data_IF_235213480969
#
_entry.id   IF_235213480969
#
_cell.length_a   1.000
_cell.length_b   1.000
_cell.length_c   1.000
_cell.angle_alpha   90.00
_cell.angle_beta   90.00
_cell.angle_gamma   90.00
#
_symmetry.space_group_name_H-M   'P 1'
#
loop_
_entity.id
_entity.type
_entity.pdbx_description
1 polymer ?
#
# COMPACT_ATOMS: atom_id res chain seq x y z
N UNK A 1 -37.11 -50.77 -10.62
CA UNK A 1 -36.25 -50.77 -9.38
C UNK A 1 -35.41 -49.85 -10.12
N UNK A 2 -35.89 -48.68 -9.15
CA UNK A 2 -34.98 -47.62 -9.26
C UNK A 2 -34.20 -47.50 -8.28
N UNK A 3 -32.68 -47.47 -8.42
CA UNK A 3 -31.44 -46.82 -7.86
C UNK A 3 -31.58 -45.58 -7.41
N UNK A 4 -31.82 -44.76 -5.94
CA UNK A 4 -31.63 -43.48 -5.67
C UNK A 4 -30.04 -43.62 -5.41
N UNK A 5 -29.06 -42.82 -6.35
CA UNK A 5 -27.77 -42.29 -6.21
C UNK A 5 -28.29 -41.14 -5.21
N UNK A 6 -28.30 -40.91 -3.83
CA UNK A 6 -28.18 -40.26 -3.06
C UNK A 6 -26.25 -39.65 -3.12
N UNK A 7 -26.11 -38.52 -3.94
CA UNK A 7 -25.16 -37.78 -4.29
C UNK A 7 -24.72 -36.84 -3.05
N UNK A 8 -23.97 -37.47 -2.18
CA UNK A 8 -23.31 -36.62 -0.89
C UNK A 8 -23.02 -35.25 -0.61
N UNK A 9 -24.04 -34.26 0.00
CA UNK A 9 -24.06 -33.54 0.23
C UNK A 9 -23.25 -32.92 1.34
N UNK A 10 -22.28 -33.21 1.56
CA UNK A 10 -20.94 -32.48 2.78
C UNK A 10 -19.50 -32.13 2.07
N UNK A 11 -19.77 -31.44 0.48
CA UNK A 11 -18.67 -30.88 0.26
C UNK A 11 -18.65 -29.25 0.92
N UNK A 12 -18.72 -28.92 2.30
CA UNK A 12 -18.27 -27.81 2.95
C UNK A 12 -16.98 -27.69 2.21
N UNK A 13 -16.76 -26.64 1.25
CA UNK A 13 -15.67 -25.79 0.42
C UNK A 13 -14.85 -25.69 1.63
N UNK A 14 -13.82 -26.23 1.68
CA UNK A 14 -12.59 -25.52 2.23
C UNK A 14 -12.13 -24.40 2.48
N UNK A 15 -12.37 -23.69 3.17
CA UNK A 15 -12.37 -22.18 3.12
C UNK A 15 -10.96 -21.55 4.02
N UNK A 16 -9.82 -20.89 3.41
CA UNK A 16 -8.90 -20.62 4.21
C UNK A 16 -9.23 -18.76 4.48
N UNK A 17 -9.29 -18.46 5.66
CA UNK A 17 -8.85 -17.11 6.05
C UNK A 17 -8.15 -15.93 5.55
N UNK A 18 -7.17 -16.45 5.22
CA UNK A 18 -6.15 -15.63 5.03
C UNK A 18 -5.69 -15.56 3.15
N UNK A 19 -5.28 -14.64 2.80
CA UNK A 19 -4.63 -14.09 1.70
C UNK A 19 -3.98 -13.20 1.42
N UNK A 20 -2.86 -13.41 1.48
CA UNK A 20 -1.06 -12.63 1.29
C UNK A 20 -0.99 -11.80 0.12
N UNK A 21 -1.70 -12.48 -1.21
CA UNK A 21 -1.16 -11.86 -2.38
C UNK A 21 -2.60 -10.55 -2.50
N UNK A 22 -3.27 -9.96 -1.62
CA UNK A 22 -3.72 -9.31 -1.85
C UNK A 22 -4.16 -8.31 -0.62
N UNK A 23 -4.45 -6.97 -0.41
CA UNK A 23 -4.27 -6.00 0.81
C UNK A 23 -5.43 -6.35 1.90
N UNK A 24 -5.76 -6.49 2.75
CA UNK A 24 -6.47 -6.52 4.07
C UNK A 24 -7.82 -5.88 3.44
N UNK A 25 -8.62 -6.36 3.24
CA UNK A 25 -10.21 -5.74 3.29
C UNK A 25 -10.22 -4.81 4.82
N UNK A 26 -11.14 -3.75 5.09
CA UNK A 26 -10.99 -3.08 6.52
C UNK A 26 -11.47 -4.01 7.33
N UNK A 27 -12.61 -5.38 7.14
CA UNK A 27 -12.94 -6.07 8.23
C UNK A 27 -12.39 -6.75 8.68
N UNK A 28 -10.92 -6.99 7.90
CA UNK A 28 -9.79 -7.89 8.41
C UNK A 28 -8.80 -7.49 9.15
N UNK A 29 -8.92 -5.80 8.58
CA UNK A 29 -7.62 -4.97 9.40
C UNK A 29 -7.06 -5.39 10.77
N UNK A 30 -6.22 -5.14 11.17
CA UNK A 30 -5.77 -5.45 12.81
C UNK A 30 -4.17 -4.91 12.57
N UNK A 31 -4.18 -4.01 14.28
CA UNK A 31 -3.32 -3.60 15.07
C UNK A 31 -3.25 -2.10 14.33
N UNK A 32 -2.29 -1.24 14.46
CA UNK A 32 -2.21 0.52 13.58
C UNK A 32 -3.59 1.06 14.55
N UNK A 33 -3.64 1.28 15.83
CA UNK A 33 -4.54 1.92 16.49
C UNK A 33 -4.34 2.95 16.56
N UNK A 34 -3.39 3.77 16.59
CA UNK A 34 -2.61 5.33 16.72
C UNK A 34 -2.53 5.71 15.51
N UNK A 35 -2.22 5.24 14.44
CA UNK A 35 -2.51 5.92 13.29
C UNK A 35 -3.82 6.35 12.88
N UNK A 36 -4.67 5.41 13.02
CA UNK A 36 -6.37 5.62 12.84
C UNK A 36 -6.84 6.49 13.73
N UNK A 37 -6.63 6.50 15.00
CA UNK A 37 -7.14 7.38 15.94
C UNK A 37 -6.58 8.74 15.72
N UNK A 38 -5.01 8.89 15.18
CA UNK A 38 -4.70 10.37 15.10
C UNK A 38 -5.45 10.39 13.85
N UNK A 39 -5.55 9.91 12.36
CA UNK A 39 -5.86 10.44 11.18
C UNK A 39 -7.57 11.05 11.64
N UNK A 40 -8.48 9.75 12.53
CA UNK A 40 -9.67 10.26 12.51
C UNK A 40 -10.03 11.48 13.48
N UNK A 41 -9.31 12.07 14.27
CA UNK A 41 -9.50 13.22 14.93
C UNK A 41 -9.29 14.11 14.45
N UNK A 42 -7.96 14.59 13.21
CA UNK A 42 -7.44 15.12 12.64
C UNK A 42 -8.54 15.47 11.46
N UNK A 43 -8.70 14.57 10.72
CA UNK A 43 -10.08 14.40 9.67
C UNK A 43 -11.29 15.32 10.20
N UNK A 44 -11.43 15.39 11.65
CA UNK A 44 -12.70 15.73 11.89
C UNK A 44 -12.21 17.27 12.00
N UNK A 45 -11.10 17.13 12.63
CA UNK A 45 -10.65 18.91 12.77
C UNK A 45 -10.65 19.76 11.20
N UNK A 46 -10.19 19.33 10.33
CA UNK A 46 -9.81 19.62 9.36
C UNK A 46 -11.74 20.10 8.60
N UNK A 47 -12.37 18.97 8.47
CA UNK A 47 -13.96 19.37 8.28
C UNK A 47 -14.43 20.73 8.62
N UNK A 48 -14.27 20.95 9.89
CA UNK A 48 -15.12 21.98 10.76
C UNK A 48 -14.25 23.49 11.02
N UNK A 49 -13.11 23.08 10.73
CA UNK A 49 -12.02 24.44 10.48
C UNK A 49 -12.29 25.56 9.26
N UNK A 50 -12.57 26.61 9.94
CA UNK A 50 -12.88 27.58 8.31
C UNK A 50 -12.28 29.19 8.88
N UNK A 51 -11.42 29.29 7.74
CA UNK A 51 -11.04 28.66 6.31
C UNK A 51 -10.25 27.49 6.34
N UNK A 52 -10.68 26.71 5.30
CA UNK A 52 -10.22 25.25 5.25
C UNK A 52 -8.67 25.42 5.41
N UNK A 53 -8.46 24.32 6.68
CA UNK A 53 -6.63 23.95 6.27
C UNK A 53 -6.70 22.04 6.54
N UNK A 54 -6.49 21.38 5.25
CA UNK A 54 -6.72 20.63 5.12
C UNK A 54 -5.39 20.03 5.48
N UNK A 55 -5.84 18.49 6.34
CA UNK A 55 -4.46 18.00 6.56
C UNK A 55 -3.62 16.63 5.85
N UNK A 56 -2.79 16.79 5.45
CA UNK A 56 -2.47 15.66 4.35
C UNK A 56 -1.56 14.81 5.07
N UNK A 57 -1.24 13.50 4.79
CA UNK A 57 -1.28 12.17 5.50
C UNK A 57 -0.33 10.97 4.65
N UNK A 58 1.07 10.58 4.93
CA UNK A 58 1.72 9.78 4.10
C UNK A 58 1.97 8.76 4.90
N UNK A 59 1.81 7.65 4.25
CA UNK A 59 1.72 6.28 4.72
C UNK A 59 2.75 5.41 4.06
N UNK A 60 4.12 5.43 5.18
CA UNK A 60 5.52 4.71 4.46
C UNK A 60 5.86 3.51 5.05
N UNK A 61 6.30 2.87 4.55
CA UNK A 61 6.53 1.15 4.91
C UNK A 61 6.96 0.32 3.49
N UNK A 62 7.80 -0.54 3.74
CA UNK A 62 8.78 -1.68 2.86
C UNK A 62 7.39 -2.18 2.25
N UNK A 63 7.79 -3.29 1.02
CA UNK A 63 6.82 -3.92 0.11
C UNK A 63 6.43 -5.01 1.59
N UNK A 64 4.86 -5.47 1.80
CA UNK A 64 4.33 -6.02 2.30
C UNK A 64 3.65 -5.81 3.69
N UNK A 65 4.37 -4.35 4.07
CA UNK A 65 4.08 -3.93 5.27
C UNK A 65 2.31 -3.16 5.81
N UNK A 66 1.53 -3.49 4.90
CA UNK A 66 0.61 -3.39 4.87
C UNK A 66 -0.13 -1.56 4.46
N UNK A 67 0.38 -0.86 3.92
CA UNK A 67 0.06 0.25 3.37
C UNK A 67 -1.40 0.59 2.69
N UNK A 68 -1.48 -0.30 1.69
CA UNK A 68 -2.51 -0.14 0.92
C UNK A 68 -3.80 -0.78 1.67
N UNK A 69 -3.77 -1.79 2.82
CA UNK A 69 -4.80 -2.35 3.83
C UNK A 69 -5.06 -0.76 5.15
N UNK A 70 -3.70 -0.06 5.18
CA UNK A 70 -4.56 0.84 6.07
C UNK A 70 -5.31 2.18 5.23
N UNK A 71 -4.64 2.47 3.93
CA UNK A 71 -5.64 3.61 3.33
C UNK A 71 -6.73 2.73 3.57
N UNK A 72 -6.70 1.73 3.20
CA UNK A 72 -8.23 1.43 2.76
C UNK A 72 -9.13 1.36 3.87
N UNK A 73 -8.38 0.96 5.19
CA UNK A 73 -9.23 1.42 6.55
C UNK A 73 -9.08 2.82 6.85
N UNK A 74 -8.28 3.94 6.66
CA UNK A 74 -8.68 5.20 6.91
C UNK A 74 -9.66 5.64 5.97
N UNK A 75 -9.59 5.09 4.48
CA UNK A 75 -10.80 5.23 3.30
C UNK A 75 -12.27 4.60 4.31
N UNK A 76 -12.39 3.45 4.84
CA UNK A 76 -13.86 2.90 5.46
C UNK A 76 -14.29 3.92 6.79
N UNK A 77 -12.80 4.23 7.20
CA UNK A 77 -13.20 4.81 8.91
C UNK A 77 -14.23 6.18 8.62
N UNK A 78 -13.53 6.82 7.84
CA UNK A 78 -14.24 8.28 6.78
C UNK A 78 -15.99 8.05 6.27
N UNK A 79 -16.06 6.69 5.65
CA UNK A 79 -16.88 6.53 5.03
C UNK A 79 -18.17 5.75 6.11
N UNK A 80 -17.77 5.37 6.99
CA UNK A 80 -18.70 4.86 8.07
C UNK A 80 -18.67 4.81 9.05
N UNK A 81 -17.66 5.64 9.63
CA UNK A 81 -17.35 5.64 11.05
C UNK A 81 -17.82 7.31 11.32
N UNK A 82 -17.45 8.09 10.36
CA UNK A 82 -17.49 9.24 10.20
C UNK A 82 -18.37 9.88 9.88
N UNK A 83 -19.80 9.20 9.20
CA UNK A 83 -20.59 9.65 8.27
C UNK A 83 -21.63 10.78 8.99
N UNK A 84 -21.74 10.30 10.68
CA UNK A 84 -22.77 11.17 11.26
C UNK A 84 -22.06 12.30 11.64
N UNK A 85 -20.92 12.53 11.77
CA UNK A 85 -19.70 13.71 12.34
C UNK A 85 -19.72 14.83 10.55
N UNK A 86 -18.88 14.22 9.93
CA UNK A 86 -18.88 15.10 8.59
C UNK A 86 -19.44 14.30 7.39
N UNK A 87 -19.59 15.47 6.09
CA UNK A 87 -20.14 15.13 4.93
C UNK A 87 -19.10 14.80 3.98
N UNK A 88 -18.48 13.64 4.29
CA UNK A 88 -17.27 13.31 2.90
C UNK A 88 -17.54 12.80 1.89
N UNK A 89 -16.50 13.26 0.74
CA UNK A 89 -16.26 12.80 -0.38
C UNK A 89 -15.16 11.87 -0.43
N UNK A 90 -14.51 10.63 -0.88
CA UNK A 90 -13.64 9.67 -1.07
C UNK A 90 -13.15 9.18 -2.15
N UNK A 91 -12.11 9.25 -3.06
CA UNK A 91 -11.25 9.03 -3.73
C UNK A 91 -10.48 8.00 -3.71
N UNK A 92 -10.51 7.24 -4.32
CA UNK A 92 -9.14 5.88 -4.27
C UNK A 92 -8.53 5.72 -5.47
N UNK A 93 -7.45 6.31 -5.53
CA UNK A 93 -6.70 5.78 -7.20
C UNK A 93 -5.32 5.06 -6.09
N UNK A 94 -5.38 4.18 -6.85
CA UNK A 94 -4.17 3.64 -7.04
C UNK A 94 -3.46 3.90 -8.78
N UNK A 95 -2.10 4.13 -8.35
CA UNK A 95 -1.32 4.76 -9.41
C UNK A 95 0.07 3.60 -9.86
N UNK A 96 0.03 3.77 -11.05
CA UNK A 96 1.11 3.12 -12.05
C UNK A 96 2.22 3.59 -12.88
N UNK A 97 3.62 3.14 -13.45
CA UNK A 97 4.05 3.52 -14.32
C UNK A 97 3.26 4.61 -15.72
N UNK A 98 2.29 4.01 -16.18
CA UNK A 98 1.64 4.53 -17.48
C UNK A 98 1.10 5.79 -16.70
N UNK A 99 0.35 5.83 -16.01
CA UNK A 99 -0.26 7.28 -15.78
C UNK A 99 0.62 8.19 -14.56
N UNK A 100 1.70 7.57 -14.15
CA UNK A 100 2.95 8.23 -13.59
C UNK A 100 3.87 9.15 -14.36
N UNK A 101 3.87 8.70 -16.14
CA UNK A 101 4.60 8.80 -17.22
C UNK A 101 5.10 10.29 -17.58
N UNK A 102 4.03 11.08 -17.48
CA UNK A 102 4.71 12.85 -17.14
C UNK A 102 3.29 13.16 -16.48
N UNK A 103 3.20 14.60 -16.03
CA UNK A 103 2.07 15.63 -15.40
C UNK A 103 0.52 15.82 -15.75
N UNK A 104 0.70 15.19 -17.06
CA UNK A 104 -0.37 15.29 -18.21
C UNK A 104 -1.33 14.24 -18.17
N UNK A 105 -0.36 12.99 -17.91
CA UNK A 105 -0.68 11.58 -17.90
C UNK A 105 -1.60 11.26 -16.48
N UNK A 106 -0.84 12.29 -15.23
CA UNK A 106 -1.44 11.89 -14.62
C UNK A 106 -2.59 13.06 -14.22
N UNK A 107 -2.94 13.80 -14.69
CA UNK A 107 -4.00 14.87 -14.43
C UNK A 107 -4.90 14.20 -15.14
N UNK A 108 -4.93 13.51 -16.31
CA UNK A 108 -6.07 12.81 -17.02
C UNK A 108 -6.37 11.79 -16.34
N UNK A 109 -5.71 10.90 -15.89
CA UNK A 109 -5.93 9.86 -15.08
C UNK A 109 -6.69 10.00 -14.11
N UNK A 110 -6.37 10.65 -12.89
CA UNK A 110 -6.53 11.74 -11.72
C UNK A 110 -8.30 11.89 -12.25
N UNK A 111 -8.66 12.91 -13.01
CA UNK A 111 -9.67 13.73 -12.90
C UNK A 111 -10.72 12.72 -13.86
N UNK A 112 -10.37 11.91 -14.89
CA UNK A 112 -11.17 10.72 -15.25
C UNK A 112 -11.37 10.05 -14.27
N UNK A 113 -10.27 9.54 -13.26
CA UNK A 113 -10.97 8.37 -11.73
C UNK A 113 -12.15 9.42 -11.52
N UNK A 114 -11.75 10.50 -10.95
CA UNK A 114 -12.80 11.45 -10.31
C UNK A 114 -14.09 11.50 -10.67
N UNK A 115 -14.38 11.44 -11.92
CA UNK A 115 -15.40 11.39 -13.08
C UNK A 115 -16.48 10.03 -12.56
N UNK A 116 -15.34 9.11 -12.55
CA UNK A 116 -16.10 7.71 -12.65
C UNK A 116 -16.34 6.96 -11.16
N UNK A 117 -15.31 7.56 -9.85
CA UNK A 117 -15.32 6.65 -8.83
C UNK A 117 -15.27 7.08 -7.74
N UNK A 118 -16.11 7.60 -6.79
CA UNK A 118 -16.33 8.48 -6.19
C UNK A 118 -17.46 7.56 -4.80
N UNK A 119 -17.21 7.60 -3.47
CA UNK A 119 -17.49 7.38 -2.61
C UNK A 119 -18.12 8.37 -1.60
N UNK A 120 -19.40 8.60 -0.74
CA UNK A 120 -19.66 9.66 -0.13
C UNK A 120 -20.34 9.57 1.26
N UNK A 121 -20.33 9.82 2.34
CA UNK A 121 -21.07 9.50 3.55
C UNK A 121 -22.57 10.21 3.44
N UNK A 122 -22.80 10.55 2.97
CA UNK A 122 -24.54 11.48 2.48
C UNK A 122 -25.23 11.05 1.28
N UNK A 123 -25.05 9.75 0.62
CA UNK A 123 -25.67 9.46 -0.34
C UNK A 123 -26.07 10.28 -1.39
N UNK A 124 -24.51 11.37 -1.60
CA UNK A 124 -24.98 12.44 -2.82
C UNK A 124 -24.72 11.51 -4.56
N UNK A 125 -24.52 10.03 -4.37
CA UNK A 125 -23.96 9.99 -5.85
C UNK A 125 -24.90 9.90 -6.33
N UNK A 126 -26.07 9.96 -6.68
CA UNK A 126 -26.78 10.23 -7.18
C UNK A 126 -27.14 11.39 -8.40
N UNK A 127 -27.04 12.73 -7.23
CA UNK A 127 -26.68 14.07 -7.74
C UNK A 127 -25.56 14.67 -8.41
N UNK A 128 -24.79 13.57 -7.89
CA UNK A 128 -23.62 14.09 -8.44
C UNK A 128 -22.69 13.91 -9.29
N UNK A 129 -23.68 12.29 -9.72
CA UNK A 129 -23.49 11.25 -11.13
C UNK A 129 -23.85 12.43 -12.58
N UNK A 130 -25.08 12.92 -12.11
CA UNK A 130 -25.89 13.55 -13.14
C UNK A 130 -25.12 14.76 -13.33
N UNK A 131 -24.52 15.73 -12.67
CA UNK A 131 -23.92 16.85 -12.33
C UNK A 131 -22.07 16.30 -13.03
N UNK A 132 -21.74 15.36 -12.52
CA UNK A 132 -20.12 15.15 -13.03
C UNK A 132 -19.75 14.74 -14.03
N UNK A 133 -21.22 14.22 -14.88
CA UNK A 133 -21.54 13.65 -16.04
C UNK A 133 -21.78 15.06 -17.27
N UNK A 134 -21.93 16.11 -16.62
CA UNK A 134 -21.88 17.43 -17.38
C UNK A 134 -20.83 18.28 -17.22
N UNK A 135 -19.89 17.66 -16.60
CA UNK A 135 -18.18 18.59 -16.02
C UNK A 135 -17.55 18.16 -17.31
N UNK A 136 -17.33 19.00 -18.47
CA UNK A 136 -16.57 18.25 -19.79
C UNK A 136 -14.97 18.89 -19.31
N UNK A 137 -14.71 17.93 -18.86
CA UNK A 137 -12.91 17.81 -18.66
C UNK A 137 -12.41 18.08 -20.16
N UNK A 138 -12.24 19.39 -19.91
CA UNK A 138 -11.50 19.88 -21.33
C UNK A 138 -9.95 19.35 -21.70
N UNK A 139 -9.43 17.67 -21.41
CA UNK A 139 -8.58 17.80 -21.34
C UNK A 139 -8.33 17.21 -22.55
N UNK A 140 -8.52 17.91 -23.80
CA UNK A 140 -8.73 17.66 -25.24
C UNK A 140 -7.31 16.10 -25.66
N UNK A 141 -7.77 15.07 -26.35
CA UNK A 141 -7.06 14.52 -27.01
C UNK A 141 -5.62 15.02 -27.92
N UNK A 142 -5.15 14.78 -27.76
CA UNK A 142 -3.50 15.36 -28.63
C UNK A 142 -4.34 16.10 -29.86
N UNK A 143 -4.07 16.94 -30.44
CA UNK A 143 -5.20 17.22 -32.07
C UNK A 143 -3.99 16.55 -33.15
N UNK A 144 -4.86 15.44 -33.72
CA UNK A 144 -3.97 14.93 -34.82
C UNK A 144 -4.75 15.91 -35.51
N UNK A 145 -3.42 17.02 -35.98
CA UNK A 145 -3.43 18.18 -37.31
C UNK A 145 -4.74 18.74 -37.62
N UNK A 146 -5.33 19.80 -37.42
CA UNK A 146 -5.38 20.85 -38.07
C UNK A 146 -5.45 22.27 -37.64
N UNK A 147 -5.09 23.04 -37.99
CA UNK A 147 -5.19 24.23 -38.52
C UNK A 147 -5.15 25.55 -37.15
N UNK A 148 -4.28 26.42 -36.41
CA UNK A 148 -4.83 27.35 -36.19
C UNK A 148 -6.17 27.80 -35.49
N UNK A 149 -6.57 27.58 -34.01
CA UNK A 149 -6.91 28.23 -33.53
C UNK A 149 -6.63 28.51 -32.27
N UNK A 150 -6.63 29.50 -31.51
CA UNK A 150 -6.15 30.65 -30.51
C UNK A 150 -5.84 29.24 -29.53
N UNK A 151 -4.10 29.04 -28.67
CA UNK A 151 -4.44 28.24 -27.66
C UNK A 151 -4.98 28.83 -26.37
N UNK A 152 -6.22 27.87 -26.51
CA UNK A 152 -6.85 27.60 -25.11
C UNK A 152 -5.78 26.91 -24.49
N UNK A 153 -5.72 28.00 -23.44
CA UNK A 153 -4.54 27.51 -22.17
C UNK A 153 -4.92 25.84 -21.65
N UNK A 154 -3.93 24.92 -21.49
CA UNK A 154 -4.26 24.06 -20.86
C UNK A 154 -4.75 23.90 -19.62
N UNK A 155 -6.12 23.11 -19.13
CA UNK A 155 -6.61 23.50 -17.89
C UNK A 155 -5.95 22.49 -17.35
N UNK A 156 -5.35 23.69 -16.14
CA UNK A 156 -4.76 23.40 -14.69
C UNK A 156 -5.38 22.53 -14.09
N UNK A 157 -4.61 21.57 -13.35
CA UNK A 157 -5.34 20.49 -12.26
C UNK A 157 -5.93 21.36 -11.05
N UNK A 158 -5.21 22.61 -10.73
CA UNK A 158 -5.61 23.56 -9.64
C UNK A 158 -7.05 23.97 -9.90
N UNK A 159 -7.34 24.64 -11.25
CA UNK A 159 -8.81 25.16 -12.12
C UNK A 159 -9.97 24.09 -12.43
N UNK A 160 -9.42 22.88 -12.85
CA UNK A 160 -10.13 21.91 -12.62
C UNK A 160 -11.10 21.06 -11.40
N UNK A 161 -10.19 21.15 -10.08
CA UNK A 161 -10.25 20.37 -8.94
C UNK A 161 -11.10 21.99 -7.99
N UNK A 162 -10.49 23.14 -8.11
CA UNK A 162 -11.54 24.28 -8.02
C UNK A 162 -12.93 24.20 -8.48
N UNK A 163 -12.97 23.85 -9.96
CA UNK A 163 -14.24 24.49 -10.28
C UNK A 163 -14.77 22.91 -10.02
N UNK A 164 -14.60 21.58 -9.53
CA UNK A 164 -15.32 20.39 -9.12
C UNK A 164 -15.82 21.08 -7.76
N UNK A 165 -15.16 21.55 -6.74
CA UNK A 165 -15.37 22.28 -5.04
C UNK A 165 -16.62 22.98 -4.95
N UNK A 166 -16.26 24.57 -6.31
CA UNK A 166 -17.43 25.54 -5.87
C UNK A 166 -18.43 24.92 -6.73
N UNK A 167 -18.85 24.50 -8.19
CA UNK A 167 -19.80 24.19 -8.37
C UNK A 167 -20.53 22.65 -8.09
N UNK A 168 -20.21 21.92 -7.56
CA UNK A 168 -20.41 20.61 -6.92
C UNK A 168 -20.52 20.05 -5.53
N UNK A 169 -19.11 20.18 -5.22
CA UNK A 169 -19.07 19.57 -3.61
C UNK A 169 -19.49 20.66 -2.95
N UNK A 170 -19.25 22.09 -2.81
CA UNK A 170 -19.44 22.81 -1.85
C UNK A 170 -21.25 23.22 -1.95
N UNK A 171 -21.64 23.01 -2.53
CA UNK A 171 -23.39 23.46 -2.87
C UNK A 171 -24.07 22.01 -2.54
N UNK A 172 -23.66 20.79 -2.26
CA UNK A 172 -23.88 19.73 -1.79
C UNK A 172 -23.42 19.71 -0.29
N UNK A 173 -22.78 20.43 -0.08
CA UNK A 173 -22.51 20.79 1.71
C UNK A 173 -21.30 19.83 1.75
N UNK A 174 -20.47 19.40 1.22
CA UNK A 174 -19.53 18.24 0.99
C UNK A 174 -18.64 19.39 2.29
N UNK A 175 -18.41 18.80 3.30
CA UNK A 175 -17.39 19.45 4.81
C UNK A 175 -15.89 19.51 3.57
N UNK A 176 -15.21 17.82 3.60
CA UNK A 176 -13.90 17.25 2.93
C UNK A 176 -14.16 16.82 1.99
N UNK A 177 -13.25 16.95 0.72
CA UNK A 177 -12.99 15.79 0.03
C UNK A 177 -11.72 15.46 0.00
N UNK A 178 -11.58 13.41 0.03
CA UNK A 178 -9.90 13.23 0.36
C UNK A 178 -10.06 12.17 -0.86
N UNK A 179 -8.61 12.39 -1.47
CA UNK A 179 -8.09 11.92 -1.96
C UNK A 179 -7.30 10.91 -1.86
N UNK A 180 -7.39 9.56 -1.71
CA UNK A 180 -6.64 8.26 -1.36
C UNK A 180 -5.63 7.78 -2.45
N UNK A 181 -4.07 7.85 -2.72
CA UNK A 181 -3.24 8.15 -3.70
C UNK A 181 -2.46 6.92 -3.04
N UNK A 182 -2.44 6.20 -3.62
CA UNK A 182 -1.89 5.02 -3.54
C UNK A 182 -0.75 4.29 -4.76
N UNK A 183 0.93 4.09 -4.00
CA UNK A 183 1.81 4.27 -4.58
C UNK A 183 2.52 5.05 -5.11
N UNK A 184 2.23 6.80 -4.52
CA UNK A 184 3.14 7.82 -5.07
C UNK A 184 4.48 7.42 -5.71
N UNK A 185 5.68 6.85 -4.97
CA UNK A 185 6.47 6.40 -5.48
C UNK A 185 6.82 6.08 -7.22
N UNK A 186 5.63 5.47 -7.68
CA UNK A 186 6.00 5.70 -9.15
C UNK A 186 6.24 6.94 -10.13
N UNK A 187 6.39 7.68 -9.53
CA UNK A 187 6.62 9.33 -9.72
C UNK A 187 8.72 9.43 -10.03
N UNK A 188 8.89 8.91 -8.77
CA UNK A 188 10.32 8.67 -9.10
C UNK A 188 10.64 7.46 -9.67
N UNK A 189 10.01 6.41 -10.08
CA UNK A 189 10.67 5.37 -11.25
C UNK A 189 10.63 5.91 -12.32
N UNK A 190 9.62 6.88 -12.65
CA UNK A 190 9.45 7.22 -14.43
C UNK A 190 10.12 8.67 -14.48
N UNK A 191 11.22 8.79 -13.68
CA UNK A 191 11.72 9.54 -13.79
C UNK A 191 11.07 11.36 -13.49
N UNK A 192 9.78 11.35 -13.08
CA UNK A 192 9.45 12.66 -12.37
C UNK A 192 8.97 13.22 -10.56
N UNK A 193 10.13 13.71 -10.62
CA UNK A 193 10.86 13.28 -9.02
C UNK A 193 9.69 15.31 -9.08
N UNK A 194 9.70 16.60 -10.24
CA UNK A 194 9.06 17.65 -10.27
C UNK A 194 7.29 17.28 -9.69
N UNK A 195 7.01 16.43 -10.04
CA UNK A 195 5.38 16.07 -9.87
C UNK A 195 5.26 16.00 -8.45
N UNK A 196 6.18 15.86 -7.37
CA UNK A 196 5.87 16.19 -5.85
C UNK A 196 5.76 17.78 -5.27
N UNK A 197 6.73 18.67 -6.06
CA UNK A 197 6.71 19.86 -6.03
C UNK A 197 4.96 20.08 -6.58
N UNK A 198 4.79 19.81 -7.68
CA UNK A 198 3.55 20.21 -8.34
C UNK A 198 2.57 19.91 -7.76
N UNK A 199 2.16 18.33 -6.94
CA UNK A 199 1.27 17.88 -6.52
C UNK A 199 1.08 19.18 -5.10
N UNK A 200 2.25 19.50 -4.24
CA UNK A 200 2.01 20.12 -3.04
C UNK A 200 1.82 21.46 -3.11
N UNK A 201 2.20 22.25 -4.31
CA UNK A 201 1.51 23.67 -4.78
C UNK A 201 0.07 23.63 -5.33
N UNK A 202 -0.23 22.60 -6.06
CA UNK A 202 -1.97 22.46 -6.25
C UNK A 202 -2.69 22.34 -4.68
N UNK A 203 -2.55 21.43 -4.42
CA UNK A 203 -3.25 21.39 -3.00
C UNK A 203 -2.96 22.36 -1.95
N UNK A 204 -2.20 23.39 -1.79
CA UNK A 204 -1.79 24.41 -1.01
C UNK A 204 -2.08 25.35 -1.68
N UNK A 205 -2.57 25.70 -3.24
CA UNK A 205 -3.19 26.50 -3.80
C UNK A 205 -4.31 26.53 -4.00
N UNK A 206 -5.46 25.17 -3.55
CA UNK A 206 -6.75 25.18 -3.39
C UNK A 206 -6.76 25.40 -1.91
N UNK A 207 -6.18 25.38 -1.20
CA UNK A 207 -6.29 25.53 0.17
C UNK A 207 -6.90 26.95 0.56
N UNK A 208 -5.73 27.34 -0.40
CA UNK A 208 -5.89 29.36 -0.38
C UNK A 208 -7.17 29.94 -1.17
N UNK A 209 -7.85 28.76 -2.37
CA UNK A 209 -8.78 29.24 -2.43
C UNK A 209 -9.86 28.83 -1.99
N UNK A 210 -10.29 28.18 -0.90
CA UNK A 210 -10.99 27.74 -0.03
C UNK A 210 -11.14 26.51 -0.30
N UNK A 211 -10.98 25.28 -0.67
CA UNK A 211 -11.24 24.21 -1.22
C UNK A 211 -10.61 23.49 -0.48
N UNK A 212 -11.08 22.80 0.36
CA UNK A 212 -10.75 21.68 1.28
C UNK A 212 -10.53 20.10 0.95
N UNK A 213 -9.59 19.55 -0.30
CA UNK A 213 -8.89 18.66 -0.05
C UNK A 213 -8.00 18.29 0.50
N UNK A 214 -7.99 16.98 1.06
CA UNK A 214 -6.64 16.44 1.86
C UNK A 214 -6.46 15.12 1.09
N UNK A 215 -4.92 15.05 1.12
CA UNK A 215 -4.28 13.95 0.28
C UNK A 215 -4.19 12.77 1.46
N UNK A 216 -4.31 11.66 0.97
CA UNK A 216 -3.57 10.22 2.20
C UNK A 216 -2.77 9.61 1.15
N UNK A 217 -1.34 9.53 0.92
CA UNK A 217 -0.75 8.97 -0.01
C UNK A 217 -0.12 7.87 0.79
N UNK A 218 0.44 6.51 -0.36
CA UNK A 218 1.40 5.65 0.42
C UNK A 218 3.03 5.52 -0.76
N UNK A 219 3.58 5.21 0.32
CA UNK A 219 4.98 5.13 -0.63
C UNK A 219 6.12 4.30 0.18
N UNK A 220 6.73 3.66 -0.20
CA UNK A 220 8.32 2.72 0.80
C UNK A 220 8.92 4.07 1.51
N UNK A 221 9.76 3.36 2.51
CA UNK A 221 10.41 4.38 3.11
C UNK A 221 11.15 5.26 2.87
N UNK A 222 12.16 4.65 1.74
CA UNK A 222 13.25 4.89 0.92
C UNK A 222 12.84 6.48 -0.23
N UNK A 223 11.90 6.28 -0.28
CA UNK A 223 11.05 7.98 -1.32
C UNK A 223 11.00 8.44 -0.37
N UNK A 224 10.82 8.48 1.20
CA UNK A 224 10.82 9.94 2.17
C UNK A 224 12.35 10.48 1.77
N UNK A 225 13.35 9.53 2.04
CA UNK A 225 14.41 9.74 1.90
C UNK A 225 14.86 10.35 0.79
N UNK A 226 14.71 9.87 -0.70
CA UNK A 226 15.09 10.00 -1.93
C UNK A 226 14.66 11.39 -2.11
N UNK A 227 13.19 11.68 -1.77
CA UNK A 227 12.50 13.29 -1.81
C UNK A 227 12.20 13.83 -0.58
N UNK A 228 13.21 13.62 0.35
CA UNK A 228 14.18 14.57 1.59
C UNK A 228 14.91 15.59 0.64
N UNK A 229 15.91 14.98 -0.11
CA UNK A 229 17.17 15.30 -0.15
C UNK A 229 16.38 16.48 -1.62
N UNK A 230 15.54 16.01 -2.49
CA UNK A 230 15.09 16.60 -3.74
C UNK A 230 13.83 17.52 -3.06
N UNK A 231 13.23 17.59 -2.51
CA UNK A 231 11.73 18.30 -2.00
C UNK A 231 11.63 18.27 -0.55
N UNK A 232 12.66 18.36 -0.03
CA UNK A 232 12.00 19.05 1.48
C UNK A 232 10.74 19.82 1.49
N UNK A 233 9.47 20.37 1.10
CA UNK A 233 8.78 20.87 1.49
C UNK A 233 7.85 20.30 1.18
N UNK A 234 7.61 19.17 0.31
CA UNK A 234 7.03 18.38 0.06
C UNK A 234 6.99 17.38 1.44
N UNK A 235 8.06 16.65 1.88
CA UNK A 235 7.62 16.18 3.15
C UNK A 235 7.24 16.66 4.04
N UNK A 236 7.41 17.94 4.48
CA UNK A 236 6.35 18.95 5.79
C UNK A 236 5.32 19.00 5.08
N UNK A 237 4.73 19.01 3.87
CA UNK A 237 3.28 19.06 3.97
C UNK A 237 2.40 17.72 4.17
N UNK A 238 3.07 16.65 4.61
CA UNK A 238 2.13 15.42 4.95
C UNK A 238 2.61 15.34 6.18
N UNK A 239 1.48 14.37 7.67
CA UNK A 239 1.82 14.01 8.00
C UNK A 239 2.59 12.18 7.91
N UNK A 240 3.55 11.75 8.88
CA UNK A 240 3.84 10.77 8.27
C UNK A 240 3.36 9.41 9.20
N UNK A 241 3.18 8.79 8.59
CA UNK A 241 3.01 7.30 9.48
C UNK A 241 3.81 6.24 9.08
N UNK A 242 4.93 5.99 10.10
CA UNK A 242 5.57 4.63 9.63
C UNK A 242 5.12 3.70 10.12
N UNK A 243 4.97 2.37 8.81
CA UNK A 243 4.63 1.05 9.85
C UNK A 243 6.03 0.63 9.73
N UNK A 244 5.63 -0.32 10.93
CA UNK A 244 6.91 -0.69 11.56
C UNK A 244 6.00 -2.92 11.94
N UNK A 245 7.09 -3.54 11.69
CA UNK A 245 6.42 -5.48 11.83
C UNK A 245 5.40 -5.15 12.94
N UNK A 246 4.41 -5.95 12.85
CA UNK A 246 3.80 -6.45 14.08
C UNK A 246 4.60 -7.19 15.44
N UNK A 247 3.93 -6.76 16.79
CA UNK A 247 4.45 -7.41 17.68
C UNK A 247 3.65 -8.44 17.73
N UNK A 248 4.16 -9.40 18.56
CA UNK A 248 3.70 -10.75 18.97
C UNK A 248 2.12 -10.39 19.16
N UNK A 249 1.55 -9.32 19.86
CA UNK A 249 0.22 -9.23 19.98
C UNK A 249 -0.40 -8.78 18.73
N UNK A 250 0.11 -8.02 17.70
CA UNK A 250 -0.41 -7.53 16.97
C UNK A 250 -0.34 -8.44 15.72
N UNK A 251 0.76 -9.58 15.57
CA UNK A 251 0.67 -11.03 15.25
C UNK A 251 -0.84 -11.48 15.51
N UNK A 252 -1.03 -12.06 17.10
CA UNK A 252 -2.06 -12.80 17.63
C UNK A 252 -3.24 -12.10 16.90
N UNK A 253 -3.44 -10.19 17.02
CA UNK A 253 -4.88 -9.89 16.71
C UNK A 253 -5.18 -10.20 15.17
N UNK A 254 -3.96 -10.48 14.23
CA UNK A 254 -3.97 -10.29 12.92
C UNK A 254 -4.48 -11.68 11.98
N UNK A 255 -4.09 -12.62 13.27
CA UNK A 255 -4.90 -14.03 12.81
C UNK A 255 -6.16 -14.33 13.12
N UNK A 256 -6.17 -14.30 14.69
CA UNK A 256 -7.38 -14.25 15.08
C UNK A 256 -8.50 -13.40 14.56
N UNK A 257 -8.10 -12.61 14.26
CA UNK A 257 -9.59 -11.38 13.53
C UNK A 257 -9.88 -12.05 12.48
N UNK A 258 -8.91 -12.83 11.42
CA UNK A 258 -9.45 -13.18 10.03
C UNK A 258 -10.30 -14.41 10.68
N UNK A 259 -9.95 -15.46 11.58
CA UNK A 259 -10.11 -16.65 11.80
C UNK A 259 -11.76 -16.31 12.32
N UNK A 260 -11.91 -15.46 13.40
CA UNK A 260 -12.79 -14.92 13.73
C UNK A 260 -14.48 -14.26 12.85
N UNK A 261 -13.80 -13.36 12.44
CA UNK A 261 -14.47 -12.75 11.01
C UNK A 261 -15.08 -13.49 9.94
N UNK A 262 -14.57 -14.65 9.57
CA UNK A 262 -14.80 -15.82 8.81
C UNK A 262 -16.07 -16.84 9.31
N UNK A 263 -16.06 -17.04 10.80
CA UNK A 263 -16.80 -17.95 11.53
C UNK A 263 -15.99 -18.96 11.21
N UNK A 264 -15.22 -19.19 10.97
CA UNK A 264 -14.41 -20.80 10.57
C UNK A 264 -14.29 -21.63 12.26
N UNK A 265 -14.69 -23.09 12.42
CA UNK A 265 -14.07 -23.48 13.41
C UNK A 265 -12.72 -24.18 13.30
N UNK A 266 -11.48 -22.62 13.26
CA UNK A 266 -10.35 -23.09 13.09
C UNK A 266 -9.87 -22.08 14.41
N UNK A 267 -8.64 -22.66 15.10
CA UNK A 267 -7.56 -21.71 15.91
C UNK A 267 -6.56 -22.33 15.71
N UNK A 268 -5.31 -21.74 16.13
CA UNK A 268 -4.17 -22.01 16.32
C UNK A 268 -3.34 -21.60 17.93
N UNK A 269 -2.87 -22.49 18.57
CA UNK A 269 -2.34 -22.91 19.39
C UNK A 269 -1.54 -21.58 19.86
N UNK A 270 -1.09 -20.90 20.94
CA UNK A 270 -0.64 -19.61 21.00
C UNK A 270 1.30 -20.01 20.73
N UNK A 271 1.34 -21.21 21.09
CA UNK A 271 2.68 -21.03 20.89
C UNK A 271 3.49 -21.62 18.81
N UNK A 272 2.08 -21.71 18.07
CA UNK A 272 2.05 -21.68 17.07
C UNK A 272 2.12 -20.73 16.45
N UNK A 273 1.30 -19.47 17.02
CA UNK A 273 0.62 -18.16 16.54
C UNK A 273 2.69 -17.56 17.27
N UNK A 274 3.19 -17.89 18.23
CA UNK A 274 4.45 -17.24 18.52
C UNK A 274 6.03 -17.76 17.73
N UNK A 275 5.50 -19.24 17.29
CA UNK A 275 6.39 -19.61 15.98
C UNK A 275 6.10 -18.48 14.56
N UNK A 276 5.08 -18.78 14.21
CA UNK A 276 4.64 -17.69 12.92
C UNK A 276 5.19 -16.55 13.15
N UNK A 277 5.13 -15.45 14.39
CA UNK A 277 5.85 -14.06 14.32
C UNK A 277 7.56 -13.91 14.53
N UNK A 278 8.29 -15.23 14.68
CA UNK A 278 9.61 -15.49 15.24
C UNK A 278 10.04 -15.80 13.34
N UNK A 279 9.15 -16.70 12.68
CA UNK A 279 10.03 -16.99 12.04
C UNK A 279 9.79 -15.92 10.81
N UNK A 280 8.45 -15.34 10.95
CA UNK A 280 7.77 -13.62 10.11
C UNK A 280 9.00 -12.34 10.29
N UNK A 281 9.81 -12.33 11.55
CA UNK A 281 9.85 -11.62 12.48
C UNK A 281 8.44 -10.16 12.26
N UNK A 282 8.09 -10.89 12.03
CA UNK A 282 6.12 -9.60 12.40
C UNK A 282 5.93 -9.24 11.57
N UNK A 283 6.97 -9.24 10.10
CA UNK A 283 6.66 -8.90 8.96
C UNK A 283 5.26 -9.31 8.58
N UNK A 284 4.19 -8.28 8.18
CA UNK A 284 2.56 -8.48 8.07
C UNK A 284 2.60 -9.65 7.21
N UNK A 285 2.78 -9.06 5.47
CA UNK A 285 3.19 -10.34 4.36
C UNK A 285 3.14 -11.65 5.45
N UNK A 286 4.79 -11.71 5.60
CA UNK A 286 5.11 -13.23 5.77
C UNK A 286 4.24 -13.87 7.12
N UNK A 287 3.74 -13.20 8.11
CA UNK A 287 2.42 -13.71 9.10
C UNK A 287 1.54 -14.04 8.24
N UNK A 288 0.97 -13.50 7.23
CA UNK A 288 -0.18 -14.09 6.62
C UNK A 288 0.06 -15.18 5.43
N UNK A 289 1.48 -15.15 5.21
CA UNK A 289 1.79 -16.33 4.11
C UNK A 289 1.95 -17.67 4.86
N UNK A 290 2.76 -17.19 5.65
CA UNK A 290 2.96 -18.58 6.56
C UNK A 290 1.50 -19.60 7.35
N UNK A 291 0.69 -18.64 7.74
CA UNK A 291 -0.39 -19.25 8.25
C UNK A 291 -1.11 -19.13 7.01
N UNK A 292 -1.63 -19.16 5.59
CA UNK A 292 -2.53 -19.39 4.50
C UNK A 292 -1.58 -20.74 4.11
N UNK A 293 -0.47 -20.68 4.08
CA UNK A 293 0.15 -22.34 3.58
C UNK A 293 -0.30 -23.12 4.65
N UNK A 294 -0.36 -22.71 6.00
CA UNK A 294 -0.10 -23.50 7.12
C UNK A 294 -1.75 -24.26 7.35
N UNK A 295 -2.57 -23.29 6.68
CA UNK A 295 -3.96 -23.73 6.65
C UNK A 295 -4.42 -24.79 5.49
N UNK A 296 -3.85 -24.47 4.46
CA UNK A 296 -3.75 -24.74 3.03
C UNK A 296 -2.82 -26.24 3.35
N UNK A 297 -2.23 -26.61 4.03
CA UNK A 297 -1.41 -27.82 4.56
C UNK A 297 -2.45 -28.78 5.47
N UNK A 298 -2.68 -28.50 6.11
CA UNK A 298 -3.63 -29.42 7.43
C UNK A 298 -5.07 -29.44 7.11
N UNK A 299 -5.53 -28.43 5.78
CA UNK A 299 -6.93 -28.80 5.76
C UNK A 299 -8.00 -28.66 6.88
N UNK A 300 -8.85 -29.26 6.44
CA UNK A 300 -10.33 -29.25 7.47
C UNK A 300 -9.82 -29.44 9.18
N UNK A 301 -8.42 -29.63 9.65
CA UNK A 301 -8.09 -29.55 10.78
C UNK A 301 -8.96 -28.15 11.58
N UNK A 302 -9.56 -28.40 12.40
CA UNK A 302 -10.09 -27.62 13.87
C UNK A 302 -8.70 -26.78 14.91
N UNK A 303 -7.83 -27.26 14.69
CA UNK A 303 -6.73 -26.85 15.58
C UNK A 303 -5.98 -27.13 15.06
N UNK A 304 -4.94 -26.17 15.53
CA UNK A 304 -3.14 -25.73 14.42
C UNK A 304 -2.21 -26.26 15.87
N UNK A 305 -1.87 -27.29 15.94
CA UNK A 305 -1.03 -27.64 16.77
C UNK A 305 0.81 -27.52 16.73
N UNK A 306 1.65 -26.84 17.57
CA UNK A 306 3.24 -26.83 17.18
C UNK A 306 3.60 -28.20 16.47
N UNK A 307 3.42 -29.22 16.58
CA UNK A 307 3.82 -30.56 15.96
C UNK A 307 3.19 -30.40 14.22
N UNK A 308 2.02 -30.06 13.77
CA UNK A 308 1.52 -29.85 12.54
C UNK A 308 2.35 -28.41 12.24
N UNK A 309 2.57 -27.36 12.59
CA UNK A 309 3.59 -26.51 12.35
C UNK A 309 5.04 -27.01 11.87
N UNK A 310 5.39 -28.04 12.43
CA UNK A 310 7.11 -28.30 12.52
C UNK A 310 6.80 -29.28 11.24
N UNK A 311 5.74 -30.11 11.09
CA UNK A 311 5.22 -31.09 10.02
C UNK A 311 4.99 -30.30 8.55
N UNK A 312 4.93 -29.05 8.66
CA UNK A 312 4.23 -28.08 7.92
C UNK A 312 5.51 -27.43 7.32
N UNK A 313 6.29 -27.07 8.15
CA UNK A 313 7.54 -26.15 7.92
C UNK A 313 8.06 -26.54 6.68
N UNK A 314 8.83 -27.31 6.29
CA UNK A 314 9.61 -27.12 4.97
C UNK A 314 9.00 -26.92 3.94
N UNK A 315 7.43 -27.64 3.94
CA UNK A 315 6.89 -27.33 2.82
C UNK A 315 6.48 -25.88 2.71
N UNK A 316 6.18 -25.21 3.87
CA UNK A 316 6.04 -23.75 3.74
C UNK A 316 7.26 -22.32 3.35
N UNK A 317 8.27 -23.06 3.51
CA UNK A 317 9.63 -22.76 3.24
C UNK A 317 9.95 -22.79 1.56
N UNK A 318 9.73 -23.80 1.13
CA UNK A 318 9.63 -24.15 -0.26
C UNK A 318 8.72 -23.52 -0.79
N UNK A 319 7.67 -23.41 -0.66
CA UNK A 319 6.38 -22.14 -1.43
C UNK A 319 6.92 -20.83 -1.46
N UNK A 320 7.00 -20.23 -0.24
CA UNK A 320 8.35 -18.99 0.08
C UNK A 320 9.24 -18.67 -0.93
N UNK A 321 10.15 -19.67 -1.07
CA UNK A 321 11.26 -19.81 -1.96
C UNK A 321 10.43 -19.69 -3.78
N UNK A 322 9.81 -20.47 -3.91
CA UNK A 322 9.16 -20.73 -5.09
C UNK A 322 8.41 -19.60 -5.63
N UNK A 323 7.22 -19.00 -4.63
CA UNK A 323 6.54 -17.92 -5.02
C UNK A 323 6.41 -16.57 -5.02
N UNK A 324 7.67 -16.22 -3.96
CA UNK A 324 7.87 -15.24 -3.40
C UNK A 324 9.52 -14.72 -3.77
N UNK A 325 10.61 -15.52 -3.06
CA UNK A 325 12.09 -15.25 -3.57
C UNK A 325 12.40 -15.33 -5.22
N UNK A 326 11.86 -16.33 -5.91
CA UNK A 326 12.40 -16.50 -6.80
C UNK A 326 11.73 -15.24 -7.83
N UNK A 327 10.51 -14.94 -7.64
CA UNK A 327 10.14 -13.82 -7.90
C UNK A 327 10.80 -12.16 -7.91
N UNK A 328 11.14 -12.19 -6.77
CA UNK A 328 12.13 -10.85 -5.91
C UNK A 328 13.20 -10.98 -6.95
N UNK A 329 13.92 -12.28 -7.00
CA UNK A 329 15.36 -12.21 -7.80
C UNK A 329 15.31 -12.43 -9.19
N UNK A 330 14.25 -12.32 -10.13
CA UNK A 330 13.54 -12.69 -11.61
C UNK A 330 14.45 -11.44 -12.06
N UNK A 331 14.08 -10.02 -11.79
CA UNK A 331 14.69 -8.85 -12.50
C UNK A 331 16.00 -7.63 -12.15
N UNK A 332 16.76 -8.89 -11.08
CA UNK A 332 17.94 -8.61 -10.64
C UNK A 332 18.88 -9.08 -11.26
N UNK A 333 20.06 -8.13 -11.99
CA UNK A 333 21.12 -8.20 -12.48
C UNK A 333 21.88 -9.33 -12.08
N UNK A 334 22.55 -10.30 -13.05
CA UNK A 334 23.81 -11.06 -12.59
C UNK A 334 24.74 -10.77 -11.42
N UNK A 335 25.28 -9.35 -11.95
CA UNK A 335 26.40 -8.77 -10.68
C UNK A 335 25.73 -8.31 -9.52
N UNK A 336 24.29 -8.04 -9.39
CA UNK A 336 23.67 -7.61 -8.35
C UNK A 336 23.07 -8.76 -7.32
N UNK A 337 23.10 -10.12 -7.94
CA UNK A 337 22.60 -11.41 -7.29
C UNK A 337 23.97 -11.59 -6.80
N UNK A 338 25.27 -11.59 -7.62
CA UNK A 338 26.47 -11.87 -7.10
C UNK A 338 26.41 -11.05 -5.66
N UNK A 339 26.39 -10.43 -5.60
CA UNK A 339 26.67 -8.93 -4.22
C UNK A 339 25.50 -9.81 -3.50
N UNK A 340 24.19 -9.79 -3.82
CA UNK A 340 23.29 -11.37 -2.63
C UNK A 340 23.77 -12.31 -2.36
N UNK A 341 24.36 -12.92 -2.94
CA UNK A 341 24.77 -14.07 -2.68
C UNK A 341 26.49 -14.08 -1.16
N UNK A 342 26.81 -12.67 -2.01
CA UNK A 342 28.20 -12.66 -0.87
C UNK A 342 27.87 -11.79 0.16
N UNK A 343 26.54 -11.09 0.18
CA UNK A 343 26.07 -10.51 1.19
C UNK A 343 25.59 -11.76 2.74
N UNK A 344 24.83 -12.82 1.51
CA UNK A 344 23.92 -13.82 2.26
C UNK A 344 25.19 -15.08 3.09
N UNK A 345 26.54 -15.06 2.87
CA UNK A 345 27.72 -15.68 3.07
C UNK A 345 27.80 -15.49 4.09
N UNK A 346 27.63 -13.99 4.27
CA UNK A 346 28.35 -13.52 5.85
C UNK A 346 27.99 -13.65 6.88
N UNK A 347 28.32 -13.97 7.62
CA UNK A 347 27.69 -14.52 9.05
C UNK A 347 27.44 -13.16 10.16
N UNK A 348 26.47 -12.27 9.82
CA UNK A 348 26.38 -10.92 10.42
C UNK A 348 24.59 -10.32 9.72
N UNK A 349 23.94 -9.78 10.38
CA UNK A 349 22.97 -9.43 10.16
C UNK A 349 23.06 -7.88 9.56
N UNK A 350 23.83 -6.97 10.21
CA UNK A 350 24.22 -5.84 9.40
C UNK A 350 25.51 -5.92 8.37
N UNK A 351 25.68 -5.66 7.42
CA UNK A 351 26.45 -5.42 6.11
C UNK A 351 26.74 -4.24 6.02
N UNK A 352 27.76 -3.34 5.55
CA UNK A 352 28.67 -2.55 5.16
C UNK A 352 29.19 -2.92 3.68
N UNK A 353 29.27 -1.99 2.59
CA UNK A 353 29.84 -2.45 0.89
C UNK A 353 31.04 -2.59 1.32
N UNK A 354 31.80 -2.57 2.07
CA UNK A 354 33.07 -2.37 2.65
C UNK A 354 33.74 -3.96 2.77
N UNK A 355 32.35 -4.50 3.39
CA UNK A 355 32.56 -6.30 3.34
C UNK A 355 32.83 -6.89 2.39
N UNK A 356 31.98 -6.57 1.36
CA UNK A 356 31.89 -7.20 0.04
C UNK A 356 33.78 -7.36 -0.36
N UNK A 357 34.06 -8.26 -1.28
CA UNK A 357 35.77 -8.16 -2.21
C UNK A 357 35.56 -8.30 -3.02
N UNK A 358 36.23 -8.32 -3.90
CA UNK A 358 36.56 -8.89 -5.00
C UNK A 358 35.27 -8.38 -6.11
N UNK A 359 34.44 -7.13 -5.96
CA UNK A 359 33.63 -6.69 -6.93
C UNK A 359 34.13 -5.04 -6.65
N UNK A 360 33.69 -4.41 -8.27
CA UNK A 360 34.06 -3.23 -8.53
C UNK A 360 32.53 -2.41 -8.46
N UNK A 361 32.35 -1.09 -7.79
CA UNK A 361 31.23 -0.41 -7.58
C UNK A 361 29.79 -0.78 -6.78
N UNK A 362 30.17 -1.44 -5.44
CA UNK A 362 29.41 -2.40 -4.85
C UNK A 362 28.32 -1.64 -3.87
N UNK A 363 29.61 -0.03 -3.56
CA UNK A 363 28.35 0.99 -3.17
C UNK A 363 26.81 1.13 -4.17
N UNK A 364 27.38 1.06 -5.51
CA UNK A 364 26.41 1.46 -6.76
C UNK A 364 24.75 0.08 -6.03
N UNK A 365 25.96 -0.88 -6.28
CA UNK A 365 24.66 -2.14 -6.22
C UNK A 365 23.95 -1.92 -5.44
N UNK A 366 24.54 -2.01 -3.87
CA UNK A 366 23.88 -1.71 -2.60
C UNK A 366 22.45 -0.39 -2.62
N UNK A 367 23.16 0.90 -3.34
CA UNK A 367 21.62 1.54 -3.14
C UNK A 367 21.08 1.11 -4.64
N UNK A 368 21.23 0.47 -5.79
CA UNK A 368 20.10 -0.16 -6.42
C UNK A 368 19.22 -1.32 -6.11
N UNK A 369 20.01 -2.23 -5.09
CA UNK A 369 19.34 -3.13 -4.38
C UNK A 369 18.62 -2.94 -3.16
N UNK A 370 18.90 -1.38 -2.82
CA UNK A 370 18.13 -0.84 -1.51
C UNK A 370 16.71 -0.78 -2.69
N UNK A 371 16.70 0.31 -3.76
CA UNK A 371 15.52 0.65 -4.08
C UNK A 371 14.69 -0.30 -4.63
N UNK A 372 15.40 -1.24 -4.88
CA UNK A 372 14.54 -2.66 -5.13
C UNK A 372 13.78 -3.70 -3.86
N UNK A 373 14.17 -2.99 -2.92
CA UNK A 373 13.41 -3.33 -1.48
C UNK A 373 14.25 -4.61 -0.98
N UNK A 374 15.32 -4.83 -1.54
CA UNK A 374 16.07 -6.53 -1.16
C UNK A 374 17.20 -5.95 -0.44
N UNK A 375 17.28 -4.85 -0.27
CA UNK A 375 18.13 -4.10 1.15
C UNK A 375 17.55 -3.48 1.58
N UNK A 376 17.36 -3.21 3.05
CA UNK A 376 17.20 -2.17 4.08
C UNK A 376 17.98 -1.30 4.79
N UNK A 377 18.34 -0.41 4.20
CA UNK A 377 19.36 0.81 5.50
C UNK A 377 18.92 0.99 6.44
N UNK A 378 20.09 0.30 7.21
CA UNK A 378 19.59 0.63 8.85
C UNK A 378 19.84 2.14 9.68
N UNK A 379 20.90 1.94 9.75
CA UNK A 379 22.28 3.24 9.15
C UNK A 379 22.84 3.86 8.13
N UNK A 380 23.87 4.74 8.80
CA UNK A 380 24.76 5.25 7.65
C UNK A 380 25.97 4.15 7.08
N UNK A 381 25.94 3.37 5.84
CA UNK A 381 26.89 2.68 5.64
C UNK A 381 25.76 1.03 5.93
N UNK A 382 25.36 0.90 7.15
CA UNK A 382 25.23 -0.38 7.25
C UNK A 382 23.62 -0.43 6.89
N UNK A 383 23.53 -2.00 6.72
CA UNK A 383 22.43 -2.70 5.18
C UNK A 383 21.94 -4.32 6.11
N UNK A 384 20.81 -4.36 5.88
CA UNK A 384 20.40 -5.61 6.23
C UNK A 384 19.87 -6.27 5.06
N UNK A 385 19.43 -7.46 4.65
CA UNK A 385 18.83 -8.44 3.74
C UNK A 385 16.86 -8.17 4.41
N UNK A 386 16.10 -7.83 3.74
CA UNK A 386 15.04 -7.48 3.48
C UNK A 386 13.83 -8.90 4.40
N UNK A 387 14.66 -9.42 4.80
CA UNK A 387 13.82 -10.89 5.75
C UNK A 387 15.48 -12.16 5.64
N UNK A 388 15.32 -12.63 7.25
CA UNK A 388 16.01 -13.74 7.30
C UNK A 388 15.50 -15.24 6.51
N UNK A 389 14.29 -14.94 6.22
CA UNK A 389 14.00 -16.41 5.24
C UNK A 389 15.09 -16.13 3.64
N UNK A 390 15.11 -14.74 3.00
CA UNK A 390 15.42 -14.62 2.25
C UNK A 390 17.42 -14.96 2.18
N UNK A 391 17.56 -14.69 2.86
CA UNK A 391 19.41 -14.51 3.60
C UNK A 391 19.19 -16.43 3.51
N UNK A 392 18.84 -17.06 4.34
CA UNK A 392 18.43 -18.56 4.43
C UNK A 392 18.72 -19.06 2.68
N UNK A 393 17.09 -18.64 2.13
CA UNK A 393 17.42 -19.14 0.65
C UNK A 393 18.61 -18.91 -0.53
N UNK A 394 19.09 -17.40 -0.02
CA UNK A 394 20.30 -16.86 -0.88
C UNK A 394 21.41 -17.99 -0.88
N UNK A 395 21.59 -18.51 0.98
CA UNK A 395 22.55 -18.94 1.35
C UNK A 395 22.23 -20.91 0.26
N UNK A 396 21.55 -20.93 0.06
CA UNK A 396 21.19 -22.23 -0.40
C UNK A 396 21.54 -22.33 -1.76
N UNK A 397 21.22 -21.25 -2.06
CA UNK A 397 21.23 -20.86 -4.14
C UNK A 397 23.04 -20.86 -4.31
N UNK A 398 23.60 -20.83 -3.19
CA UNK A 398 25.03 -20.59 -3.29
C UNK A 398 26.17 -21.82 -2.89
N UNK A 399 25.13 -22.78 -2.77
CA UNK A 399 25.35 -23.82 -2.54
C UNK A 399 25.31 -25.02 -3.43
N UNK A 400 24.38 -24.84 -3.73
CA UNK A 400 23.61 -25.69 -5.67
C UNK A 400 24.76 -25.31 -6.49
#
# INVERSE_FOLDING_TARGET
MMKNNNHNKNNKSFLNPFSPQYPAIPKYFANRREPLEYFTRTIISSAEISPPSPSNFIILGDWGMGKTSLLYKMREVVLKELKDEINAICFHFSLDPSCCRDWDSFCLALLTHLKRNYESTAGLKEKLVEELSKWKIAFSIPPVSIEKERAKEKPSLVNSLEELWKKHLKPSKVDICLLFLDDVYYFLQTGQSDAYFTIRNTFQELARRECNYSLVVTGPRILFKGVVDLAEPFVRFFHPFYLEEFSLEGTKEAINKRVRVTKLELSFADSVISTIHEKSKGHPYFVMFIAYELVNLIGTKKTVSQKDFDECWPQIVSALETNVFVNRLGDVPEKEKQVLLKIASIDKTQISPSMIRGLRGVTEFFSRLERKGLLLKKERGQYELFHPLFKEYLRKLASD
#
